data_IF_589112035312
#
_entry.id   IF_589112035312
#
_cell.length_a   1.000
_cell.length_b   1.000
_cell.length_c   1.000
_cell.angle_alpha   90.00
_cell.angle_beta   90.00
_cell.angle_gamma   90.00
#
_symmetry.space_group_name_H-M   'P 1'
#
loop_
_entity.id
_entity.type
_entity.pdbx_description
1 polymer ?
#
# COMPACT_ATOMS: atom_id res chain seq x y z
N UNK A 1 -26.99 12.83 -10.55
CA UNK A 1 -25.67 11.76 -9.50
C UNK A 1 -24.81 12.63 -9.98
N UNK A 2 -23.58 13.27 -9.02
CA UNK A 2 -22.68 13.53 -9.39
C UNK A 2 -21.69 12.21 -9.88
N UNK A 3 -21.17 11.95 -10.65
CA UNK A 3 -20.21 11.02 -10.21
C UNK A 3 -19.02 10.84 -8.81
N UNK A 4 -19.02 10.21 -8.31
CA UNK A 4 -17.95 10.48 -7.12
C UNK A 4 -16.66 10.08 -7.83
N UNK A 5 -16.18 10.38 -8.56
CA UNK A 5 -14.69 9.87 -9.19
C UNK A 5 -14.30 9.51 -7.76
N UNK A 6 -13.74 8.15 -7.58
CA UNK A 6 -13.20 7.60 -5.90
C UNK A 6 -11.55 7.99 -6.28
N UNK A 7 -10.77 7.78 -5.77
CA UNK A 7 -9.05 8.43 -5.34
C UNK A 7 -8.94 6.85 -5.67
N UNK A 8 -8.15 6.75 -6.98
CA UNK A 8 -7.46 5.59 -7.09
C UNK A 8 -5.74 5.75 -7.90
N UNK A 9 -4.49 4.98 -6.99
CA UNK A 9 -3.14 4.93 -7.34
C UNK A 9 -3.43 3.88 -8.51
N UNK A 10 -2.90 4.39 -9.38
CA UNK A 10 -2.44 3.38 -10.43
C UNK A 10 -0.72 3.04 -10.26
N UNK A 11 -1.04 1.63 -10.02
CA UNK A 11 0.71 0.91 -10.11
C UNK A 11 1.59 0.85 -11.48
N UNK A 12 2.36 1.59 -11.35
CA UNK A 12 3.25 1.20 -12.59
C UNK A 12 4.25 -0.02 -12.96
N UNK A 13 4.93 0.31 -11.56
CA UNK A 13 6.06 -0.84 -11.02
C UNK A 13 6.11 -0.73 -9.60
N UNK A 14 6.80 -1.91 -9.37
CA UNK A 14 7.38 -2.10 -8.49
C UNK A 14 8.44 -3.28 -8.35
N UNK A 15 9.73 -2.24 -8.31
CA UNK A 15 11.11 -3.16 -8.69
C UNK A 15 12.02 -3.32 -7.26
N UNK A 16 12.18 -4.78 -7.06
CA UNK A 16 13.45 -4.96 -6.53
C UNK A 16 14.96 -4.81 -6.82
N UNK A 17 15.74 -3.90 -6.37
CA UNK A 17 16.86 -3.95 -6.93
C UNK A 17 17.71 -4.64 -5.35
N UNK A 18 18.50 -5.44 -5.46
CA UNK A 18 18.51 -6.63 -4.17
C UNK A 18 20.53 -6.49 -4.50
N UNK A 19 21.50 -6.24 -3.53
CA UNK A 19 22.61 -6.52 -3.44
C UNK A 19 23.11 -7.91 -2.98
N UNK A 20 24.03 -8.32 -3.00
CA UNK A 20 24.97 -9.82 -2.74
C UNK A 20 24.81 -9.88 -0.99
N UNK A 21 24.34 -8.76 -0.60
CA UNK A 21 24.64 -8.61 1.01
C UNK A 21 23.33 -9.02 1.66
N UNK A 22 22.07 -8.80 0.65
CA UNK A 22 20.79 -8.89 1.19
C UNK A 22 20.24 -7.78 1.22
N UNK A 23 21.04 -6.53 1.28
CA UNK A 23 20.57 -5.39 1.34
C UNK A 23 20.05 -4.91 -0.05
N UNK A 24 19.03 -3.62 0.21
CA UNK A 24 18.58 -3.16 -1.54
C UNK A 24 18.30 -2.25 -1.05
N UNK A 25 17.53 -1.56 -2.26
CA UNK A 25 15.99 -0.88 -2.85
C UNK A 25 14.95 -1.63 -3.27
N UNK A 26 13.82 -0.71 -2.95
CA UNK A 26 12.49 -0.82 -3.56
C UNK A 26 12.15 0.34 -4.17
N UNK A 27 12.19 0.35 -5.27
CA UNK A 27 11.55 1.79 -6.19
C UNK A 27 9.91 1.18 -6.95
N UNK A 28 9.22 2.50 -6.57
CA UNK A 28 7.65 2.30 -6.86
C UNK A 28 7.46 3.56 -7.06
N UNK A 29 6.95 2.84 -8.47
CA UNK A 29 6.63 3.77 -9.77
C UNK A 29 4.45 3.84 -9.50
N UNK A 30 3.88 5.03 -9.82
CA UNK A 30 3.14 4.96 -9.29
C UNK A 30 1.89 6.59 -10.05
N UNK A 31 0.78 6.40 -10.40
CA UNK A 31 0.50 7.81 -10.97
C UNK A 31 -1.19 7.68 -10.01
N UNK A 32 -1.06 8.78 -9.00
CA UNK A 32 -1.81 9.19 -8.36
C UNK A 32 -2.81 10.36 -9.10
N UNK A 33 -3.49 11.41 -8.52
CA UNK A 33 -3.81 12.77 -9.00
C UNK A 33 -3.43 13.46 -10.05
N UNK A 34 -1.98 13.40 -10.10
CA UNK A 34 -1.11 14.41 -10.74
C UNK A 34 -0.44 13.30 -11.73
N UNK A 35 0.57 13.80 -12.37
CA UNK A 35 1.58 13.00 -13.17
C UNK A 35 2.09 11.54 -12.56
N UNK A 36 3.17 10.98 -13.17
CA UNK A 36 3.49 9.44 -12.76
C UNK A 36 4.80 10.39 -12.12
N UNK A 37 4.79 9.40 -10.43
CA UNK A 37 5.53 9.64 -9.41
C UNK A 37 6.66 8.49 -9.45
N UNK A 38 7.83 8.46 -8.79
CA UNK A 38 8.59 7.56 -8.14
C UNK A 38 8.56 7.48 -6.70
N UNK A 39 8.72 6.76 -5.75
CA UNK A 39 9.43 7.19 -4.50
C UNK A 39 10.19 5.35 -4.52
N UNK A 40 11.39 6.07 -3.65
CA UNK A 40 11.84 5.03 -3.35
C UNK A 40 12.54 4.81 -1.47
N UNK A 41 12.88 3.17 -1.28
CA UNK A 41 13.25 3.15 0.21
C UNK A 41 14.50 1.61 0.50
N UNK A 42 14.66 2.08 1.39
CA UNK A 42 16.32 1.10 1.07
C UNK A 42 16.10 -0.38 2.48
N UNK A 43 15.94 -0.89 2.33
CA UNK A 43 16.06 -2.23 2.97
C UNK A 43 17.31 -2.67 3.23
N UNK A 44 17.21 -3.53 5.25
CA UNK A 44 18.55 -3.26 5.63
C UNK A 44 18.81 -5.03 5.53
N UNK A 45 17.58 -5.99 4.92
CA UNK A 45 17.80 -7.35 4.37
C UNK A 45 16.52 -7.74 3.80
N UNK A 46 16.71 -9.36 3.07
CA UNK A 46 15.50 -9.48 2.30
C UNK A 46 14.43 -10.06 3.20
N UNK A 47 14.81 -9.90 4.58
CA UNK A 47 13.41 -10.74 5.65
C UNK A 47 12.27 -10.08 5.29
N UNK A 48 11.03 -10.73 5.67
CA UNK A 48 10.01 -9.75 5.73
C UNK A 48 9.63 -8.77 6.63
N UNK A 49 10.35 -8.59 7.65
CA UNK A 49 10.05 -7.09 8.67
C UNK A 49 10.82 -5.96 7.70
N UNK A 50 12.22 -6.47 7.44
CA UNK A 50 12.84 -5.34 6.39
C UNK A 50 12.29 -4.58 5.49
N UNK A 51 11.41 -5.69 4.77
CA UNK A 51 10.43 -5.18 3.33
C UNK A 51 9.14 -4.56 3.79
N UNK A 52 8.77 -5.36 4.50
CA UNK A 52 7.18 -4.73 4.93
C UNK A 52 7.98 -3.35 5.74
N UNK A 53 8.70 -2.87 6.09
CA UNK A 53 9.17 -1.56 7.06
C UNK A 53 9.16 -0.66 5.65
N UNK A 54 10.04 -1.34 4.56
CA UNK A 54 10.55 -0.42 4.09
C UNK A 54 9.26 -0.34 3.00
N UNK A 55 8.32 -0.55 2.77
CA UNK A 55 6.81 -0.82 1.94
C UNK A 55 5.90 0.38 2.81
N UNK A 56 6.23 0.17 4.25
CA UNK A 56 5.86 1.43 4.66
C UNK A 56 6.20 2.62 4.86
N UNK A 57 7.64 2.84 4.78
CA UNK A 57 7.72 3.88 4.54
C UNK A 57 7.32 4.41 2.92
N UNK A 58 7.50 3.76 2.19
CA UNK A 58 7.18 3.90 0.48
C UNK A 58 5.62 4.49 0.64
N UNK A 59 3.99 3.96 1.45
CA UNK A 59 3.32 4.41 1.69
C UNK A 59 3.70 5.61 2.59
N UNK A 60 3.71 5.90 3.69
CA UNK A 60 4.01 7.15 3.76
C UNK A 60 4.42 8.63 2.83
N UNK A 61 5.32 7.95 1.70
CA UNK A 61 6.08 8.83 1.14
C UNK A 61 4.80 9.21 0.24
N UNK A 62 4.21 8.36 -0.92
CA UNK A 62 3.20 8.36 -1.05
C UNK A 62 2.15 9.31 -0.47
N UNK A 63 1.48 9.00 0.45
CA UNK A 63 0.37 10.02 1.23
C UNK A 63 1.18 11.43 1.13
N UNK A 64 2.50 11.93 1.72
CA UNK A 64 2.96 13.06 1.88
C UNK A 64 2.64 13.65 0.81
N UNK A 65 3.34 13.00 -0.62
CA UNK A 65 4.16 13.66 -1.88
C UNK A 65 1.99 13.57 -2.17
N UNK A 66 0.77 13.07 -2.02
CA UNK A 66 -0.11 13.13 -2.69
C UNK A 66 -1.41 14.18 -2.21
N UNK A 67 -1.00 14.43 -0.59
CA UNK A 67 -1.98 14.86 -0.10
C UNK A 67 -1.39 16.30 1.00
N UNK A 68 -0.26 16.37 1.00
CA UNK A 68 0.75 17.35 1.40
C UNK A 68 0.77 17.36 3.06
N UNK A 69 1.78 18.08 3.76
CA UNK A 69 2.00 17.89 4.98
C UNK A 69 1.60 18.73 6.02
N UNK A 70 0.12 18.73 5.53
CA UNK A 70 -0.61 19.19 6.48
C UNK A 70 -1.75 18.22 6.21
N UNK A 71 -1.93 16.51 6.16
CA UNK A 71 -2.70 15.86 5.72
C UNK A 71 -3.54 15.73 6.66
N UNK A 72 -2.51 15.87 8.23
CA UNK A 72 -3.87 15.24 9.31
C UNK A 72 -4.53 13.95 9.52
N UNK A 73 -3.41 13.01 9.01
CA UNK A 73 -3.56 11.88 9.14
C UNK A 73 -1.58 10.84 9.34
N UNK A 74 -2.00 10.05 10.38
CA UNK A 74 -0.95 9.21 10.40
C UNK A 74 -1.58 7.82 10.46
N UNK A 75 -0.67 7.08 9.98
CA UNK A 75 -1.34 6.18 9.65
C UNK A 75 0.00 4.47 9.56
N UNK A 76 -0.06 3.41 10.09
CA UNK A 76 0.76 2.13 9.99
C UNK A 76 -0.33 1.21 9.98
N UNK A 77 0.37 0.60 8.78
CA UNK A 77 -0.04 -1.35 8.70
C UNK A 77 0.66 -1.84 9.85
N UNK A 78 -0.39 -3.29 9.99
CA UNK A 78 0.10 -4.53 11.12
C UNK A 78 -0.29 -5.36 9.74
N UNK A 79 0.30 -6.94 10.04
CA UNK A 79 0.14 -7.64 9.45
C UNK A 79 -1.26 -8.09 10.45
N UNK A 80 -2.43 -9.06 9.50
CA UNK A 80 -3.69 -9.65 10.03
C UNK A 80 -2.83 -11.13 10.32
N UNK A 81 -2.41 -11.46 11.77
CA UNK A 81 -2.60 -12.98 12.28
C UNK A 81 -0.86 -13.38 12.17
N UNK A 82 -0.84 -14.47 12.44
CA UNK A 82 0.94 -14.70 12.75
C UNK A 82 1.46 -15.28 11.60
N UNK A 83 0.31 -15.72 10.33
CA UNK A 83 1.02 -16.03 9.20
C UNK A 83 0.43 -15.72 7.82
N UNK A 84 0.28 -13.87 7.62
CA UNK A 84 0.37 -12.70 6.91
C UNK A 84 -0.12 -13.14 5.38
N UNK A 85 0.82 -14.56 4.85
CA UNK A 85 0.43 -14.59 3.45
C UNK A 85 -0.48 -15.96 3.23
N UNK A 86 -1.13 -15.76 2.52
CA UNK A 86 -2.37 -17.06 2.28
C UNK A 86 -2.48 -17.53 0.23
N UNK A 87 -2.30 -18.35 0.63
CA UNK A 87 -2.12 -18.97 -1.16
C UNK A 87 -3.78 -18.86 -1.39
N UNK A 88 -4.33 -18.51 -2.46
CA UNK A 88 -5.71 -18.56 -2.92
C UNK A 88 -5.59 -18.92 -4.61
N UNK A 89 -6.53 -20.55 -4.49
CA UNK A 89 -6.00 -20.67 -5.56
C UNK A 89 -7.83 -20.80 -6.44
N UNK A 90 -7.55 -20.66 -7.68
CA UNK A 90 -8.74 -20.03 -8.35
C UNK A 90 -8.37 -20.41 -9.61
N UNK A 91 -8.79 -21.74 -10.46
CA UNK A 91 -8.69 -22.81 -11.90
C UNK A 91 -8.93 -21.50 -12.58
N UNK A 92 -8.26 -21.55 -13.47
CA UNK A 92 -6.85 -22.16 -13.82
C UNK A 92 -5.55 -21.19 -13.31
N UNK A 93 -6.09 -20.21 -12.55
CA UNK A 93 -4.83 -19.45 -11.63
C UNK A 93 -4.37 -19.52 -10.74
N UNK A 94 -3.61 -19.72 -9.73
CA UNK A 94 -2.81 -18.91 -8.24
C UNK A 94 -2.66 -17.61 -7.98
N UNK A 95 -2.97 -17.44 -7.32
CA UNK A 95 -2.88 -15.98 -6.34
C UNK A 95 -1.83 -15.73 -5.05
N UNK A 96 -1.42 -15.06 -4.53
CA UNK A 96 -1.18 -14.29 -3.18
C UNK A 96 -1.77 -13.44 -2.52
N UNK A 97 -2.30 -13.61 -1.42
CA UNK A 97 -2.64 -12.55 -0.95
C UNK A 97 -2.29 -12.18 0.48
N UNK A 98 -2.21 -10.95 0.52
CA UNK A 98 -2.17 -10.27 1.76
C UNK A 98 -3.14 -9.41 2.73
N UNK A 99 -3.93 -9.72 3.65
CA UNK A 99 -4.40 -8.71 4.48
C UNK A 99 -3.57 -8.33 5.13
N UNK A 100 -3.92 -6.39 5.49
CA UNK A 100 -2.95 -5.94 6.36
C UNK A 100 -4.12 -4.99 7.37
N UNK A 101 -3.98 -4.82 8.30
CA UNK A 101 -4.61 -3.74 9.20
C UNK A 101 -4.31 -2.64 9.52
N UNK A 102 -4.69 -1.30 8.65
CA UNK A 102 -4.22 -0.24 8.34
C UNK A 102 -4.88 0.64 9.94
N UNK A 103 -3.85 1.07 10.60
CA UNK A 103 -4.31 1.93 11.95
C UNK A 103 -4.18 3.00 11.72
N UNK A 104 -5.08 4.00 11.92
CA UNK A 104 -5.27 5.71 11.19
C UNK A 104 -5.65 6.49 12.47
N UNK A 105 -4.65 7.51 12.62
CA UNK A 105 -4.79 8.25 13.59
C UNK A 105 -5.60 9.45 12.47
N UNK A 106 -6.39 10.39 12.86
CA UNK A 106 -6.89 11.55 11.52
C UNK A 106 -7.22 12.62 13.02
N UNK A 107 -6.28 13.74 12.25
CA UNK A 107 -7.44 14.99 13.23
C UNK A 107 -8.44 15.49 13.37
N UNK A 108 -9.16 15.15 12.38
CA UNK A 108 -10.21 15.56 12.61
C UNK A 108 -10.79 14.47 13.25
N UNK A 109 -12.11 15.10 13.57
CA UNK A 109 -12.56 14.34 15.06
C UNK A 109 -13.62 13.30 14.70
N UNK A 110 -14.39 14.16 13.48
CA UNK A 110 -15.50 12.87 12.93
C UNK A 110 -14.53 11.65 11.97
N UNK A 111 -13.85 11.63 11.50
CA UNK A 111 -13.38 10.56 10.88
C UNK A 111 -12.27 9.85 12.04
N UNK A 112 -11.82 10.42 12.88
CA UNK A 112 -11.18 9.64 14.00
C UNK A 112 -12.54 8.73 14.76
N UNK A 113 -13.45 8.85 14.89
CA UNK A 113 -14.79 8.81 15.33
C UNK A 113 -15.06 7.46 14.53
N UNK A 114 -15.55 7.61 12.85
CA UNK A 114 -15.73 6.78 12.32
C UNK A 114 -14.56 5.51 11.45
N UNK A 115 -13.36 6.15 11.73
CA UNK A 115 -12.39 5.51 10.84
C UNK A 115 -11.02 5.52 11.52
N UNK A 116 -10.84 5.14 12.24
CA UNK A 116 -9.79 4.80 13.46
C UNK A 116 -9.14 3.69 12.65
N UNK A 117 -10.02 2.24 11.58
CA UNK A 117 -9.19 1.44 11.12
C UNK A 117 -9.51 0.80 9.87
N UNK A 118 -8.52 0.40 8.97
CA UNK A 118 -9.31 -0.34 7.78
C UNK A 118 -8.01 -1.48 7.27
N UNK A 119 -8.99 -2.58 6.95
CA UNK A 119 -8.84 -3.67 6.64
C UNK A 119 -7.79 -3.52 4.83
N UNK A 120 -6.83 -3.64 4.55
CA UNK A 120 -5.98 -3.27 3.12
C UNK A 120 -5.87 -4.69 2.94
N UNK A 121 -5.87 -4.74 1.61
CA UNK A 121 -6.16 -6.30 0.93
C UNK A 121 -5.19 -6.20 -0.27
N UNK A 122 -4.03 -6.56 -0.56
CA UNK A 122 -3.31 -6.87 -1.95
C UNK A 122 -3.19 -8.45 -2.54
N UNK A 123 -3.63 -8.26 -3.63
CA UNK A 123 -3.51 -10.43 -4.38
C UNK A 123 -2.50 -9.74 -6.02
N UNK A 124 -1.62 -10.68 -5.77
CA UNK A 124 -0.90 -10.65 -6.67
C UNK A 124 -1.04 -12.52 -7.53
N UNK A 125 -0.94 -12.35 -8.84
CA UNK A 125 -0.99 -13.41 -9.80
C UNK A 125 0.40 -13.92 -9.56
N UNK A 126 0.45 -15.12 -9.72
CA UNK A 126 1.09 -15.77 -9.07
C UNK A 126 1.26 -17.36 -10.75
N UNK A 127 2.44 -17.69 -10.91
CA UNK A 127 2.85 -18.90 -12.06
C UNK A 127 2.22 -19.97 -11.25
N UNK A 128 1.80 -21.05 -12.00
CA UNK A 128 1.42 -22.25 -11.38
C UNK A 128 2.63 -22.71 -10.38
N UNK A 129 3.93 -22.76 -11.23
CA UNK A 129 4.89 -22.85 -10.53
C UNK A 129 6.02 -21.83 -9.65
N UNK A 130 5.19 -21.25 -9.05
CA UNK A 130 6.86 -20.43 -8.22
C UNK A 130 7.48 -20.89 -7.72
N UNK A 131 9.15 -20.80 -7.76
CA UNK A 131 10.31 -21.52 -6.65
C UNK A 131 10.22 -20.34 -5.74
N UNK A 132 10.50 -20.82 -4.44
CA UNK A 132 10.78 -20.30 -3.47
C UNK A 132 12.19 -20.08 -3.55
N UNK A 133 12.77 -19.23 -2.99
CA UNK A 133 14.21 -18.74 -2.38
C UNK A 133 14.24 -19.13 -1.29
N UNK A 134 15.41 -20.39 -0.95
CA UNK A 134 15.21 -20.83 0.49
C UNK A 134 14.27 -21.05 1.18
N UNK A 135 13.07 -21.64 0.88
CA UNK A 135 12.30 -21.70 1.11
C UNK A 135 11.15 -20.34 1.63
N UNK A 136 11.58 -19.29 0.77
CA UNK A 136 10.56 -17.95 1.24
C UNK A 136 9.75 -17.59 0.01
N UNK A 137 8.79 -16.83 -0.02
CA UNK A 137 8.08 -16.17 -1.09
C UNK A 137 9.67 -15.03 -1.97
N UNK A 138 9.96 -15.19 -3.15
CA UNK A 138 11.20 -14.24 -3.78
C UNK A 138 10.44 -12.76 -3.03
N UNK A 139 11.86 -11.88 -2.21
CA UNK A 139 11.83 -10.23 -2.50
C UNK A 139 10.71 -9.58 -3.12
N UNK A 140 11.07 -9.79 -4.43
CA UNK A 140 10.77 -8.95 -5.75
C UNK A 140 8.91 -8.94 -5.49
N UNK A 141 8.31 -10.85 -5.34
CA UNK A 141 6.91 -11.10 -5.13
C UNK A 141 6.66 -10.03 -3.81
N UNK A 142 7.37 -10.76 -2.94
CA UNK A 142 6.83 -10.02 -1.95
C UNK A 142 6.42 -8.27 -1.22
N UNK A 143 7.66 -7.38 -2.46
CA UNK A 143 7.28 -6.71 -2.66
C UNK A 143 6.20 -6.16 -3.21
N UNK A 144 6.15 -6.53 -4.18
CA UNK A 144 4.98 -6.75 -5.04
C UNK A 144 3.21 -6.52 -4.37
N UNK A 145 3.28 -7.72 -3.48
CA UNK A 145 2.38 -7.96 -2.58
C UNK A 145 2.30 -7.08 -1.52
N UNK A 146 3.19 -6.39 -0.80
CA UNK A 146 3.32 -5.62 0.41
C UNK A 146 2.64 -4.80 -0.40
N UNK A 147 3.16 -3.72 -1.57
CA UNK A 147 2.96 -2.46 -1.94
C UNK A 147 1.39 -2.34 -2.65
N UNK A 148 0.77 -3.55 -3.02
CA UNK A 148 -0.19 -3.67 -3.27
C UNK A 148 -1.52 -3.42 -2.34
N UNK A 149 -1.34 -4.26 -1.13
CA UNK A 149 -2.00 -4.05 -0.21
C UNK A 149 -1.86 -3.02 0.53
N UNK A 150 -0.44 -2.69 0.59
CA UNK A 150 -0.71 -1.12 1.61
C UNK A 150 -1.54 0.26 0.15
N UNK A 151 -1.46 0.48 -0.87
CA UNK A 151 -2.48 0.81 -1.77
C UNK A 151 -3.55 1.15 -1.83
N UNK A 152 -4.45 -0.57 -1.48
CA UNK A 152 -5.61 -0.02 -1.48
C UNK A 152 -5.88 0.37 0.31
N UNK A 153 -5.20 0.59 1.27
CA UNK A 153 -5.43 1.43 1.98
C UNK A 153 -5.09 2.94 2.13
N UNK A 154 -4.41 3.34 0.92
CA UNK A 154 -4.08 4.64 0.44
C UNK A 154 -4.70 5.56 -0.22
N UNK A 155 -5.52 4.60 -0.74
CA UNK A 155 -6.53 4.98 -1.55
C UNK A 155 -7.91 5.16 -0.41
N UNK A 156 -7.88 4.68 0.27
CA UNK A 156 -8.95 4.46 1.15
C UNK A 156 -8.76 6.00 1.94
N UNK A 157 -7.31 6.22 2.15
CA UNK A 157 -7.19 7.80 2.59
C UNK A 157 -7.48 8.83 1.95
N UNK A 158 -7.47 8.90 0.55
CA UNK A 158 -7.41 9.10 -0.77
C UNK A 158 -8.63 9.95 -0.97
N UNK A 159 -9.63 8.41 -0.84
CA UNK A 159 -11.63 8.90 -0.85
C UNK A 159 -11.63 9.70 -0.04
N UNK A 160 -11.22 9.47 1.31
CA UNK A 160 -11.57 10.35 2.61
C UNK A 160 -11.31 11.84 2.59
N UNK A 161 -9.80 12.00 1.49
CA UNK A 161 -9.38 13.19 1.26
C UNK A 161 -10.28 14.07 0.51
N UNK A 162 -10.54 13.03 -0.40
CA UNK A 162 -11.95 13.87 -1.84
C UNK A 162 -13.31 13.67 -1.07
N UNK A 163 -13.69 13.24 -0.34
CA UNK A 163 -14.51 13.40 0.40
C UNK A 163 -15.06 14.90 1.42
N UNK A 164 -13.70 14.88 2.19
CA UNK A 164 -13.91 16.09 2.94
C UNK A 164 -13.45 17.39 1.88
N UNK A 165 -12.98 17.63 1.14
CA UNK A 165 -12.78 18.83 -0.12
C UNK A 165 -13.68 18.87 -0.63
N UNK A 166 -14.95 18.01 -1.44
CA UNK A 166 -16.46 17.92 -1.57
C UNK A 166 -17.38 18.85 -0.59
N UNK A 167 -17.20 18.61 0.25
CA UNK A 167 -18.15 18.93 1.66
C UNK A 167 -17.69 20.40 1.68
N UNK A 168 -16.77 20.41 1.99
CA UNK A 168 -16.07 22.62 2.23
C UNK A 168 -16.26 22.65 0.63
N UNK A 169 -16.58 22.52 -0.50
CA UNK A 169 -16.72 23.33 -1.35
C UNK A 169 -18.88 23.67 -1.54
N UNK A 170 -19.47 22.31 -0.86
CA UNK A 170 -20.42 22.33 -0.57
C UNK A 170 -20.87 23.64 0.12
N UNK A 171 -20.70 23.55 1.13
CA UNK A 171 -20.72 24.36 2.32
C UNK A 171 -20.08 26.23 2.02
N UNK A 172 -19.92 26.40 0.82
CA UNK A 172 -19.04 27.77 0.67
C UNK A 172 -19.84 28.34 -0.22
N UNK A 173 -21.13 27.52 -0.65
CA UNK A 173 -22.46 27.82 -2.00
C UNK A 173 -23.77 28.71 -1.00
#
# INVERSE_FOLDING_TARGET
>A
MQDLQGYSIDVKSVDVEEREDGTGQIVFRYQGRAEEKTTRADFRSDSLPDLFDCCQEIAQNVVMSEFRPNTGVNFKFDLVGEDGISIWHTTPDNYLKMPLQMNIDWTCQHLKTSYDSYTALGVIRIPDQMKLVSGRVPSQKLAELLMNSMVSGLEFIGQMFVQREQMGREHKV
#
